data_IF_067456384876
#
_entry.id   IF_067456384876
#
_cell.length_a   1.000
_cell.length_b   1.000
_cell.length_c   1.000
_cell.angle_alpha   90.00
_cell.angle_beta   90.00
_cell.angle_gamma   90.00
#
_symmetry.space_group_name_H-M   'P 1'
#
loop_
_entity.id
_entity.type
_entity.pdbx_description
1 polymer ?
#
# COMPACT_ATOMS: atom_id res chain seq x y z
N UNK A 1 -18.19 34.28 -22.59
CA UNK A 1 -18.04 33.42 -22.74
C UNK A 1 -16.79 32.24 -22.14
N UNK A 2 -17.13 31.36 -21.34
CA UNK A 2 -16.01 30.49 -20.73
C UNK A 2 -17.14 29.37 -20.29
N UNK A 3 -16.99 28.60 -21.57
CA UNK A 3 -18.08 26.83 -21.66
C UNK A 3 -17.05 26.14 -20.67
N UNK A 4 -17.59 26.15 -19.24
CA UNK A 4 -17.53 25.21 -18.63
C UNK A 4 -17.48 23.56 -19.33
N UNK A 5 -16.49 23.09 -19.84
CA UNK A 5 -17.00 21.49 -20.24
C UNK A 5 -17.39 20.91 -19.48
N UNK A 6 -18.41 20.08 -19.10
CA UNK A 6 -18.84 19.01 -17.80
C UNK A 6 -17.61 18.05 -18.48
N UNK A 7 -17.46 17.81 -17.26
CA UNK A 7 -16.66 16.37 -17.11
C UNK A 7 -17.06 15.25 -17.73
N UNK A 8 -17.48 14.94 -18.63
CA UNK A 8 -18.36 13.12 -19.04
C UNK A 8 -17.81 12.26 -18.30
N UNK A 9 -17.48 11.90 -16.91
CA UNK A 9 -17.57 10.87 -16.26
C UNK A 9 -19.43 10.14 -16.46
N UNK A 10 -18.99 9.53 -17.90
CA UNK A 10 -20.52 8.04 -17.96
C UNK A 10 -19.96 7.24 -17.19
N UNK A 11 -20.94 6.66 -15.85
CA UNK A 11 -21.05 5.43 -15.66
C UNK A 11 -22.02 4.69 -16.44
N UNK A 12 -21.02 4.12 -17.41
CA UNK A 12 -22.26 3.10 -18.31
C UNK A 12 -22.12 1.54 -17.46
N UNK A 13 -23.19 1.23 -16.91
CA UNK A 13 -23.60 0.38 -16.79
C UNK A 13 -22.52 -1.09 -16.32
N UNK A 14 -22.62 -1.78 -15.45
CA UNK A 14 -21.89 -3.12 -15.36
C UNK A 14 -21.50 -3.41 -16.77
N UNK A 15 -19.89 -3.18 -16.99
CA UNK A 15 -19.13 -4.07 -18.45
C UNK A 15 -19.32 -5.65 -18.60
N UNK A 16 -18.85 -5.75 -17.26
CA UNK A 16 -18.47 -7.30 -16.85
C UNK A 16 -18.08 -7.57 -15.61
N UNK A 17 -18.31 -8.50 -15.32
CA UNK A 17 -18.39 -9.07 -13.72
C UNK A 17 -16.72 -10.49 -14.08
N UNK A 18 -16.06 -10.19 -12.86
CA UNK A 18 -14.88 -11.06 -12.66
C UNK A 18 -15.10 -12.11 -11.72
N UNK A 19 -15.18 -12.94 -11.59
CA UNK A 19 -15.53 -14.27 -10.40
C UNK A 19 -14.27 -15.25 -10.59
N UNK A 20 -14.10 -16.00 -9.30
CA UNK A 20 -12.93 -16.52 -8.61
C UNK A 20 -12.51 -16.93 -7.77
N UNK A 21 -12.82 -15.49 -6.21
CA UNK A 21 -12.81 -15.49 -5.04
C UNK A 21 -14.28 -16.71 -4.58
N UNK A 22 -13.72 -17.33 -3.43
CA UNK A 22 -14.64 -18.08 -2.90
C UNK A 22 -15.12 -17.04 -1.40
N UNK A 23 -14.59 -16.19 -1.19
CA UNK A 23 -14.76 -15.50 0.04
C UNK A 23 -14.96 -13.82 -0.35
N UNK A 24 -15.51 -12.70 0.27
CA UNK A 24 -15.78 -11.53 0.01
C UNK A 24 -14.32 -10.75 -0.21
N UNK A 25 -14.29 -10.35 -1.29
CA UNK A 25 -13.15 -9.20 -1.72
C UNK A 25 -12.98 -8.07 -0.52
N UNK A 26 -11.46 -7.90 0.40
CA UNK A 26 -11.39 -7.00 1.30
C UNK A 26 -10.87 -6.16 0.33
N UNK A 27 -10.07 -6.55 -0.32
CA UNK A 27 -8.99 -4.96 -1.25
C UNK A 27 -8.69 -5.48 -2.52
N UNK A 28 -8.87 -4.15 -2.91
CA UNK A 28 -8.11 -4.27 -4.53
C UNK A 28 -7.03 -2.95 -4.71
N UNK A 29 -6.12 -3.71 -5.65
CA UNK A 29 -5.25 -2.66 -6.27
C UNK A 29 -4.74 -2.76 -7.61
N UNK A 30 -5.07 -1.83 -8.35
CA UNK A 30 -4.77 -1.56 -9.55
C UNK A 30 -2.96 -1.25 -10.02
N UNK A 31 -2.75 -2.15 -10.94
CA UNK A 31 -1.35 -1.58 -11.15
C UNK A 31 -1.49 -1.61 -12.96
N UNK A 32 -1.14 0.03 -13.32
CA UNK A 32 -1.50 0.41 -14.66
C UNK A 32 -0.15 -0.07 -15.73
N UNK A 33 1.24 0.22 -15.46
CA UNK A 33 2.27 -0.61 -15.96
C UNK A 33 2.69 -1.64 -16.18
N UNK A 34 1.81 -2.68 -15.19
CA UNK A 34 1.60 -4.51 -15.68
C UNK A 34 -0.01 -4.64 -16.35
N UNK A 35 -0.47 -3.88 -16.55
CA UNK A 35 -1.73 -3.81 -17.19
C UNK A 35 -3.04 -5.04 -16.27
N UNK A 36 -2.25 -4.92 -14.55
CA UNK A 36 -3.25 -5.95 -13.83
C UNK A 36 -3.91 -5.19 -12.75
N UNK A 37 -4.82 -6.22 -12.19
CA UNK A 37 -5.56 -5.67 -11.49
C UNK A 37 -5.37 -6.88 -10.11
N UNK A 38 -5.28 -6.46 -8.95
CA UNK A 38 -5.16 -7.58 -7.89
C UNK A 38 -6.23 -7.72 -7.24
N UNK A 39 -7.11 -8.33 -6.48
CA UNK A 39 -7.69 -8.70 -5.57
C UNK A 39 -7.30 -9.88 -4.89
N UNK A 40 -7.20 -9.55 -3.12
CA UNK A 40 -7.77 -9.96 -1.80
C UNK A 40 -8.69 -10.26 -1.46
N UNK A 41 -9.03 -11.39 -0.66
CA UNK A 41 -10.20 -11.80 -0.58
C UNK A 41 -9.87 -12.41 1.12
N UNK A 42 -11.27 -12.81 1.70
CA UNK A 42 -11.02 -13.03 3.35
C UNK A 42 -10.90 -15.11 3.19
N UNK A 43 -11.09 -15.57 1.75
CA UNK A 43 -10.29 -17.18 1.98
C UNK A 43 -9.29 -16.76 1.63
N UNK A 44 -8.07 -16.17 1.60
CA UNK A 44 -6.62 -16.13 2.25
C UNK A 44 -5.91 -15.98 0.90
N UNK A 45 -6.63 -15.78 -0.31
CA UNK A 45 -5.97 -16.05 -1.70
C UNK A 45 -6.12 -14.22 -2.33
N UNK A 46 -5.09 -14.18 -2.98
CA UNK A 46 -4.99 -12.86 -3.97
C UNK A 46 -5.05 -13.45 -5.41
N UNK A 47 -6.15 -12.87 -6.30
CA UNK A 47 -5.93 -13.45 -7.22
C UNK A 47 -5.80 -12.58 -8.15
N UNK A 48 -4.71 -12.55 -9.61
CA UNK A 48 -4.21 -11.44 -10.50
C UNK A 48 -5.27 -11.95 -11.81
N UNK A 49 -5.66 -10.61 -12.07
CA UNK A 49 -6.31 -9.64 -13.32
C UNK A 49 -5.99 -9.77 -14.38
N UNK A 50 -5.50 -9.87 -15.80
CA UNK A 50 -5.72 -9.54 -17.16
C UNK A 50 -6.40 -7.81 -17.42
N UNK A 51 -6.04 -6.86 -16.89
CA UNK A 51 -7.01 -5.58 -16.84
C UNK A 51 -7.13 -4.97 -18.44
N UNK A 52 -7.07 -5.77 -19.66
CA UNK A 52 -7.30 -5.52 -21.12
C UNK A 52 -8.12 -6.32 -21.53
N UNK A 53 -8.43 -7.46 -20.90
CA UNK A 53 -9.04 -8.51 -21.26
C UNK A 53 -9.88 -8.75 -20.24
N UNK A 54 -10.06 -8.10 -18.97
CA UNK A 54 -10.70 -8.34 -17.87
C UNK A 54 -11.05 -9.82 -17.35
N UNK A 55 -9.76 -10.31 -17.69
CA UNK A 55 -10.00 -12.27 -17.27
C UNK A 55 -8.74 -12.57 -16.29
N UNK A 56 -8.77 -13.63 -15.69
CA UNK A 56 -8.22 -14.61 -14.40
C UNK A 56 -7.04 -14.23 -15.02
N UNK A 57 -6.10 -14.63 -14.59
CA UNK A 57 -4.47 -14.85 -15.22
C UNK A 57 -3.79 -16.07 -13.83
N UNK A 58 -4.15 -15.74 -12.76
CA UNK A 58 -3.76 -16.88 -11.62
C UNK A 58 -4.00 -16.54 -10.64
N UNK A 59 -3.76 -17.31 -9.13
CA UNK A 59 -4.21 -17.34 -8.01
C UNK A 59 -2.84 -16.90 -7.48
N UNK A 60 -2.29 -16.47 -5.93
CA UNK A 60 -1.77 -16.59 -5.54
C UNK A 60 -2.33 -17.27 -3.98
N UNK A 61 -2.01 -18.40 -3.00
CA UNK A 61 -2.18 -19.07 -2.27
C UNK A 61 -1.33 -17.77 -0.99
N UNK A 62 -1.76 -16.79 -0.73
CA UNK A 62 -0.36 -16.29 0.32
C UNK A 62 -0.83 -16.97 1.64
N UNK A 63 -2.23 -16.48 2.41
CA UNK A 63 -2.28 -16.30 3.70
C UNK A 63 -3.75 -18.15 4.04
N UNK A 64 -3.51 -18.38 5.10
CA UNK A 64 -4.55 -19.21 5.72
C UNK A 64 -5.56 -18.23 6.04
N UNK A 65 -5.66 -16.91 6.63
CA UNK A 65 -6.04 -15.90 7.48
C UNK A 65 -6.97 -14.85 6.40
N UNK A 66 -7.33 -14.32 6.26
CA UNK A 66 -8.56 -13.48 5.77
C UNK A 66 -7.16 -12.22 5.50
N UNK A 67 -7.42 -11.90 3.63
CA UNK A 67 -6.37 -10.39 3.70
C UNK A 67 -7.04 -9.26 4.22
N UNK A 68 -6.03 -8.73 4.78
CA UNK A 68 -7.08 -7.29 4.81
C UNK A 68 -6.67 -6.22 4.39
N UNK A 69 -5.25 -6.13 3.53
CA UNK A 69 -4.62 -5.01 2.89
C UNK A 69 -3.80 -5.86 1.77
N UNK A 70 -3.45 -5.07 0.78
CA UNK A 70 -2.36 -5.44 -0.31
C UNK A 70 -2.36 -3.67 -1.25
N UNK A 71 -0.84 -4.47 -2.18
CA UNK A 71 -0.57 -3.30 -2.56
C UNK A 71 0.34 -3.95 -3.80
N UNK A 72 0.68 -3.16 -5.01
CA UNK A 72 1.37 -4.12 -6.52
C UNK A 72 2.58 -2.73 -6.48
N UNK A 73 3.71 -3.31 -6.28
CA UNK A 73 5.06 -2.26 -6.92
C UNK A 73 4.62 -2.10 -8.53
N UNK A 74 4.61 -0.98 -8.83
CA UNK A 74 4.80 -0.41 -10.57
C UNK A 74 5.95 -0.58 -11.07
N UNK A 75 6.63 -0.96 -10.71
CA UNK A 75 8.23 -1.14 -10.80
C UNK A 75 8.52 -2.92 -11.27
N UNK A 76 8.31 -3.61 -10.46
CA UNK A 76 8.51 -4.35 -10.29
C UNK A 76 7.73 -5.82 -10.72
N UNK A 77 6.18 -5.35 -10.60
CA UNK A 77 4.90 -5.98 -10.66
C UNK A 77 4.63 -7.12 -9.28
N UNK A 78 5.44 -6.71 -8.24
CA UNK A 78 5.70 -7.92 -6.93
C UNK A 78 4.40 -7.56 -5.85
N UNK A 79 3.97 -8.16 -5.47
CA UNK A 79 2.54 -8.05 -4.64
C UNK A 79 3.01 -8.21 -3.47
N UNK A 80 2.75 -7.05 -2.41
CA UNK A 80 2.85 -7.71 -1.13
C UNK A 80 1.54 -7.64 -0.19
N UNK A 81 0.99 -8.59 0.67
CA UNK A 81 -0.45 -8.74 1.20
C UNK A 81 -0.12 -9.13 2.56
N UNK A 82 -1.10 -8.61 3.43
CA UNK A 82 -1.39 -8.96 5.04
C UNK A 82 -2.05 -9.56 4.50
N UNK A 83 -2.27 -10.51 6.18
CA UNK A 83 -3.50 -10.79 6.84
C UNK A 83 -2.96 -10.83 8.26
N UNK A 84 -4.02 -10.51 9.05
CA UNK A 84 -4.43 -10.53 10.53
C UNK A 84 -4.23 -12.03 11.09
N UNK A 85 -3.02 -12.44 11.83
CA UNK A 85 -3.20 -13.52 12.79
C UNK A 85 -4.14 -13.41 13.95
N UNK A 86 -3.68 -12.79 14.22
CA UNK A 86 -4.55 -12.90 16.05
C UNK A 86 -4.94 -11.17 15.85
N UNK A 87 -5.19 -10.99 17.34
CA UNK A 87 -5.87 -9.58 17.24
C UNK A 87 -4.69 -8.28 17.76
N UNK A 88 -3.84 -9.02 17.79
CA UNK A 88 -2.25 -8.31 17.85
C UNK A 88 -1.05 -8.15 17.16
N UNK A 89 -1.30 -9.38 16.37
CA UNK A 89 -0.17 -9.74 15.29
C UNK A 89 -0.69 -9.61 13.26
N UNK A 90 -0.34 -9.57 12.67
CA UNK A 90 -0.13 -9.32 10.93
C UNK A 90 1.04 -10.64 10.53
N UNK A 91 0.74 -10.69 9.84
CA UNK A 91 1.60 -11.94 8.71
C UNK A 91 1.54 -10.63 7.19
N UNK A 92 2.89 -10.15 6.94
CA UNK A 92 3.05 -9.73 5.43
C UNK A 92 3.75 -10.73 4.75
N UNK A 93 3.45 -10.73 4.10
CA UNK A 93 4.14 -11.40 2.53
C UNK A 93 4.22 -11.02 1.13
N UNK A 94 5.54 -11.23 0.44
CA UNK A 94 5.58 -11.01 -0.69
C UNK A 94 5.78 -11.78 -1.67
N UNK A 95 5.15 -11.53 -2.67
CA UNK A 95 5.00 -12.69 -4.50
C UNK A 95 5.64 -11.89 -5.38
N UNK A 96 6.15 -12.46 -6.63
CA UNK A 96 6.87 -11.99 -7.72
C UNK A 96 4.84 -12.10 -8.43
N UNK A 97 4.82 -10.98 -9.52
CA UNK A 97 3.34 -11.05 -10.33
C UNK A 97 3.33 -12.53 -11.00
N UNK A 98 4.48 -13.56 -10.97
CA UNK A 98 4.43 -14.67 -11.09
C UNK A 98 3.97 -15.90 -10.27
N UNK A 99 3.32 -15.21 -9.17
CA UNK A 99 2.93 -16.17 -7.97
C UNK A 99 3.91 -16.74 -7.30
N UNK A 100 5.15 -16.17 -7.12
CA UNK A 100 6.35 -16.90 -6.83
C UNK A 100 6.52 -16.69 -4.94
N UNK A 101 6.55 -16.95 -4.30
CA UNK A 101 6.44 -16.46 -2.78
C UNK A 101 8.09 -15.97 -3.05
N UNK A 102 8.18 -14.85 -2.42
CA UNK A 102 9.63 -13.92 -1.70
C UNK A 102 9.86 -14.35 -0.44
N UNK A 103 8.74 -13.59 0.37
CA UNK A 103 9.24 -13.30 1.80
C UNK A 103 8.04 -13.73 2.82
N UNK A 104 8.07 -14.16 3.65
CA UNK A 104 7.07 -13.79 4.51
C UNK A 104 7.45 -13.31 5.85
N UNK A 105 7.43 -11.96 6.50
CA UNK A 105 7.22 -11.60 8.25
C UNK A 105 6.08 -11.55 8.70
N UNK A 106 6.16 -12.23 10.06
CA UNK A 106 4.93 -12.03 10.98
C UNK A 106 5.66 -10.73 11.72
N UNK A 107 4.73 -10.07 12.15
CA UNK A 107 4.91 -8.50 12.56
C UNK A 107 3.82 -8.80 13.77
N UNK A 108 4.60 -8.48 15.00
CA UNK A 108 3.62 -8.08 15.89
C UNK A 108 3.00 -7.06 16.86
N UNK A 109 2.60 -6.51 15.32
CA UNK A 109 1.50 -5.57 15.68
C UNK A 109 0.60 -5.35 14.40
N UNK A 110 -0.74 -5.15 14.16
CA UNK A 110 -1.50 -5.06 13.26
C UNK A 110 -1.33 -4.03 12.33
N UNK A 111 -1.67 -4.07 11.21
CA UNK A 111 -0.53 -3.07 10.05
C UNK A 111 -2.27 -3.62 9.16
N UNK A 112 -2.93 -1.93 9.15
CA UNK A 112 -4.19 -1.69 8.79
C UNK A 112 -3.88 -1.36 7.09
N UNK A 113 -2.66 -0.74 6.62
CA UNK A 113 -2.49 -0.35 5.34
C UNK A 113 -1.36 -0.68 4.82
N UNK A 114 -1.00 -0.85 3.51
CA UNK A 114 0.51 -0.65 2.93
C UNK A 114 0.44 0.15 1.76
N UNK A 115 1.48 0.42 1.09
CA UNK A 115 1.96 1.27 0.02
C UNK A 115 3.23 0.83 -0.19
N UNK A 116 3.59 0.51 -1.64
CA UNK A 116 4.69 0.29 -2.38
C UNK A 116 5.59 1.87 -2.94
N UNK A 117 6.45 1.62 -2.64
CA UNK A 117 7.47 3.02 -3.14
C UNK A 117 7.74 2.99 -4.78
N UNK A 118 7.88 3.41 -5.74
CA UNK A 118 7.89 3.51 -7.12
C UNK A 118 9.11 4.02 -7.83
N UNK A 119 10.23 4.02 -7.02
CA UNK A 119 11.60 4.63 -7.23
C UNK A 119 12.29 3.55 -8.36
N UNK A 120 12.00 4.11 -9.56
CA UNK A 120 12.68 3.86 -10.55
C UNK A 120 14.16 3.10 -10.32
N UNK A 121 14.77 2.00 -10.80
CA UNK A 121 16.17 1.40 -11.03
C UNK A 121 17.13 2.10 -11.20
N UNK A 122 18.04 2.49 -10.22
CA UNK A 122 19.36 2.74 -10.12
C UNK A 122 18.98 4.13 -9.17
N UNK A 123 17.84 4.70 -8.81
CA UNK A 123 17.69 5.49 -8.09
C UNK A 123 17.81 5.76 -6.76
N UNK A 124 17.12 4.43 -6.10
CA UNK A 124 17.04 4.15 -4.89
C UNK A 124 16.37 2.39 -4.48
N UNK A 125 16.46 2.09 -3.37
CA UNK A 125 15.91 0.78 -3.13
C UNK A 125 14.47 0.53 -2.73
N UNK A 126 13.69 0.03 -3.51
CA UNK A 126 11.72 0.17 -3.51
C UNK A 126 11.88 -0.34 -2.11
N UNK A 127 10.66 -0.01 -1.10
CA UNK A 127 10.46 -0.27 -0.14
C UNK A 127 8.88 -0.85 0.14
N UNK A 128 9.01 -2.01 0.73
CA UNK A 128 6.94 -1.40 1.31
C UNK A 128 7.14 -0.95 2.40
N UNK A 129 6.12 -0.28 2.13
CA UNK A 129 5.44 0.85 3.53
C UNK A 129 4.35 0.33 4.68
N UNK A 130 3.96 -0.15 5.90
CA UNK A 130 2.93 -0.33 6.67
C UNK A 130 2.45 0.52 7.32
N UNK A 131 1.58 0.93 7.49
CA UNK A 131 0.80 1.85 8.81
C UNK A 131 0.58 0.72 9.77
N UNK A 132 1.33 1.39 10.85
CA UNK A 132 0.81 -0.03 12.39
C UNK A 132 -0.30 1.16 12.87
N UNK A 133 -0.87 -0.25 13.34
CA UNK A 133 -1.99 0.49 14.91
C UNK A 133 -1.05 1.30 15.63
N UNK A 134 -0.50 0.93 15.95
CA UNK A 134 0.61 2.14 17.23
C UNK A 134 0.36 4.10 16.52
N UNK A 135 0.30 3.61 15.48
CA UNK A 135 0.70 4.84 14.53
C UNK A 135 2.14 5.43 14.13
N UNK A 136 2.93 4.01 13.86
CA UNK A 136 4.37 4.13 13.11
C UNK A 136 3.80 3.82 11.84
N UNK A 137 4.93 4.12 10.87
CA UNK A 137 4.89 3.31 9.71
C UNK A 137 6.22 2.85 10.04
N UNK A 138 5.88 1.13 9.27
CA UNK A 138 7.17 0.46 9.41
C UNK A 138 7.71 0.06 7.79
N UNK A 139 9.22 0.35 7.27
CA UNK A 139 9.40 0.18 6.10
C UNK A 139 9.96 -1.27 6.15
N UNK A 140 10.15 -2.19 5.02
CA UNK A 140 10.80 -3.40 4.75
C UNK A 140 11.20 -3.29 3.67
N UNK A 141 12.47 -4.33 3.25
CA UNK A 141 13.21 -4.22 1.61
C UNK A 141 12.07 -4.85 1.05
N UNK A 142 12.39 -4.65 -0.39
CA UNK A 142 11.03 -4.71 -1.41
C UNK A 142 12.01 -6.45 -1.76
N UNK A 143 13.04 -7.06 -1.28
CA UNK A 143 13.71 -8.05 -1.88
C UNK A 143 13.68 -9.28 -1.04
N UNK A 144 13.50 -8.76 0.31
CA UNK A 144 13.44 -10.35 1.18
C UNK A 144 12.50 -9.84 2.43
N UNK A 145 11.62 -8.70 2.57
CA UNK A 145 10.89 -7.91 3.64
C UNK A 145 11.75 -7.88 4.82
N UNK A 146 12.90 -7.85 4.95
CA UNK A 146 13.45 -7.05 6.25
C UNK A 146 13.41 -6.00 6.53
N UNK A 147 12.73 -5.44 7.66
CA UNK A 147 12.40 -4.71 8.42
C UNK A 147 13.90 -3.81 8.00
N UNK A 148 13.61 -2.47 7.60
CA UNK A 148 14.14 -1.36 7.53
C UNK A 148 14.47 -0.41 8.35
N UNK A 149 13.15 -0.05 8.96
CA UNK A 149 13.28 1.56 9.53
C UNK A 149 11.67 1.97 10.03
N UNK A 150 11.64 1.66 11.38
CA UNK A 150 10.32 2.73 11.88
C UNK A 150 10.20 4.63 11.51
N UNK A 151 9.07 4.97 11.31
CA UNK A 151 8.60 6.01 10.76
C UNK A 151 7.72 6.52 11.88
N UNK A 152 8.11 7.36 12.79
CA UNK A 152 7.08 7.71 13.84
C UNK A 152 7.21 9.39 13.71
N UNK A 153 5.73 10.22 14.18
CA UNK A 153 5.79 11.33 13.98
C UNK A 153 5.95 11.84 15.88
N UNK A 154 7.12 12.96 16.14
CA UNK A 154 7.33 13.78 17.53
C UNK A 154 6.06 14.05 18.17
N UNK A 155 5.04 14.33 17.13
CA UNK A 155 4.22 14.49 18.26
C UNK A 155 3.07 13.56 18.85
N UNK A 156 2.88 13.29 20.03
CA UNK A 156 1.84 12.51 20.76
C UNK A 156 0.62 13.33 20.92
N UNK A 157 -0.44 12.70 20.87
CA UNK A 157 -0.59 11.33 20.63
C UNK A 157 -0.35 11.09 19.38
N UNK A 158 -0.24 9.33 19.23
CA UNK A 158 0.05 8.31 18.59
C UNK A 158 -1.47 8.08 17.82
N UNK A 159 -2.10 7.91 16.43
CA UNK A 159 -2.98 7.58 16.30
C UNK A 159 -2.87 6.68 15.22
N UNK A 160 -3.96 5.43 15.17
CA UNK A 160 -3.71 4.31 13.91
C UNK A 160 -3.24 4.78 12.63
N UNK A 161 -2.40 4.35 11.53
CA UNK A 161 -2.71 4.98 10.63
C UNK A 161 -3.16 3.84 9.57
N UNK A 162 -4.25 4.62 8.66
CA UNK A 162 -5.33 4.00 8.25
C UNK A 162 -5.35 4.18 7.07
N UNK A 163 -4.19 4.79 6.20
CA UNK A 163 -4.27 4.67 4.79
C UNK A 163 -2.39 5.22 4.94
N UNK A 164 -1.83 4.77 3.74
CA UNK A 164 -0.65 5.24 3.11
C UNK A 164 -0.69 5.62 1.39
N UNK A 165 0.61 6.70 1.39
CA UNK A 165 0.26 6.93 -0.53
C UNK A 165 1.89 7.71 -0.59
N UNK A 166 2.80 6.87 -1.73
CA UNK A 166 3.42 7.39 -2.33
C UNK A 166 3.52 8.35 -3.29
N UNK A 167 4.33 9.38 -3.44
CA UNK A 167 4.03 10.60 -4.45
C UNK A 167 4.25 9.91 -5.70
N UNK A 168 3.93 9.95 -6.38
CA UNK A 168 4.82 9.29 -8.11
C UNK A 168 5.89 9.88 -8.36
N UNK A 169 6.82 10.65 -8.11
CA UNK A 169 8.13 10.43 -7.73
C UNK A 169 8.90 10.01 -6.93
N UNK A 170 8.45 8.96 -6.31
CA UNK A 170 8.78 8.26 -4.65
C UNK A 170 9.43 9.45 -3.72
N UNK A 171 9.61 11.10 -3.55
CA UNK A 171 9.92 11.83 -3.14
C UNK A 171 9.23 11.69 -1.61
N UNK A 172 7.71 11.47 -1.42
CA UNK A 172 6.96 12.11 -0.85
C UNK A 172 6.25 10.41 0.14
N UNK A 173 6.41 10.14 0.87
CA UNK A 173 5.66 9.04 1.71
C UNK A 173 4.32 10.11 2.48
N UNK A 174 3.30 9.90 2.54
CA UNK A 174 2.07 10.66 2.96
C UNK A 174 1.18 9.55 3.71
N UNK A 175 0.62 10.26 5.16
CA UNK A 175 -0.24 8.87 5.64
C UNK A 175 -1.13 9.40 7.02
N UNK A 176 -2.45 9.09 6.52
CA UNK A 176 -3.48 9.71 7.61
C UNK A 176 -4.06 8.66 8.66
N UNK A 177 -3.82 9.22 9.79
CA UNK A 177 -4.09 8.75 10.81
C UNK A 177 -5.52 9.11 11.25
N UNK A 178 -5.81 7.86 12.13
CA UNK A 178 -7.59 7.52 12.49
C UNK A 178 -8.04 9.19 12.94
N UNK A 179 -7.26 10.05 13.52
CA UNK A 179 -7.58 11.33 13.93
C UNK A 179 -7.82 12.47 13.44
N UNK A 180 -8.01 11.71 11.74
CA UNK A 180 -7.51 12.50 10.49
C UNK A 180 -6.56 13.49 10.22
N UNK A 181 -5.37 13.71 10.76
CA UNK A 181 -4.29 14.40 10.79
C UNK A 181 -3.89 13.45 9.45
N UNK A 182 -3.08 14.28 8.33
CA UNK A 182 -2.36 13.81 7.12
C UNK A 182 -0.65 14.08 8.11
N UNK A 183 0.08 13.42 7.71
CA UNK A 183 1.46 13.20 8.28
C UNK A 183 2.28 13.10 6.60
N UNK A 184 3.49 14.33 5.90
CA UNK A 184 4.10 13.87 5.24
C UNK A 184 5.35 13.82 5.76
N UNK A 185 6.10 12.84 5.03
CA UNK A 185 7.30 12.30 5.14
C UNK A 185 7.87 12.51 3.99
N UNK A 186 9.18 13.52 3.66
CA UNK A 186 10.08 13.94 2.26
C UNK A 186 11.26 13.16 2.90
N UNK A 187 11.73 12.70 1.24
CA UNK A 187 13.06 12.03 0.77
C UNK A 187 14.16 12.83 1.60
N UNK A 188 15.03 13.32 2.67
CA UNK A 188 16.18 14.37 2.44
C UNK A 188 17.14 14.14 1.56
N UNK A 189 16.96 15.27 0.34
CA UNK A 189 17.81 15.65 -1.11
C UNK A 189 19.37 15.84 -0.18
N UNK A 190 19.61 16.28 0.72
CA UNK A 190 21.20 16.87 1.16
C UNK A 190 21.48 15.34 1.64
N UNK A 191 21.09 14.68 2.22
CA UNK A 191 21.27 13.36 2.72
C UNK A 191 22.41 12.53 1.72
N UNK A 192 23.53 13.25 1.36
CA UNK A 192 25.17 12.53 0.50
C UNK A 192 25.95 12.16 1.77
N UNK A 193 25.89 12.15 2.77
CA UNK A 193 26.94 12.00 3.56
C UNK A 193 26.20 10.81 4.97
N UNK A 194 25.34 10.50 5.14
CA UNK A 194 24.80 9.25 6.21
C UNK A 194 23.99 8.57 5.27
N UNK A 195 23.90 7.20 5.47
CA UNK A 195 23.61 6.23 5.09
C UNK A 195 21.84 6.10 5.76
N UNK A 196 21.22 6.79 5.77
CA UNK A 196 19.74 6.69 6.70
C UNK A 196 19.27 8.52 6.37
N UNK A 197 17.62 7.95 5.05
CA UNK A 197 17.27 8.91 4.93
C UNK A 197 16.41 9.66 5.98
N UNK A 198 16.63 10.79 6.10
CA UNK A 198 15.62 11.85 6.84
C UNK A 198 14.39 11.91 6.29
N UNK A 199 13.44 11.83 7.15
CA UNK A 199 12.07 12.13 6.34
C UNK A 199 11.33 13.16 7.58
N UNK A 200 10.93 14.49 7.29
CA UNK A 200 10.38 15.16 8.01
C UNK A 200 8.71 15.56 7.55
N UNK A 201 7.85 15.23 8.73
CA UNK A 201 6.74 15.07 9.22
C UNK A 201 6.03 16.60 8.94
N UNK A 202 5.26 16.80 7.80
CA UNK A 202 4.61 17.81 7.83
C UNK A 202 2.94 17.34 8.18
N UNK A 203 1.92 18.07 9.17
CA UNK A 203 0.97 17.47 9.76
C UNK A 203 -0.07 18.69 9.35
N UNK A 204 -1.37 18.35 8.29
CA UNK A 204 -2.26 19.13 7.95
C UNK A 204 -3.19 18.86 8.56
N UNK A 205 -3.82 19.34 10.00
CA UNK A 205 -4.99 18.75 10.89
C UNK A 205 -6.16 19.91 10.04
N UNK A 206 -6.97 19.64 9.75
CA UNK A 206 -8.50 20.61 9.49
C UNK A 206 -9.08 21.08 11.04
N UNK A 207 -8.92 21.77 11.50
CA UNK A 207 -9.42 21.93 12.33
C UNK A 207 -10.44 23.23 11.58
N UNK A 208 -11.97 22.12 12.09
CA UNK A 208 -13.70 22.71 11.49
C UNK A 208 -13.73 24.13 12.58
N UNK A 209 -12.83 24.68 12.41
CA UNK A 209 -13.18 26.37 12.94
C UNK A 209 -14.35 26.81 12.15
N UNK A 210 -15.97 26.55 13.01
CA UNK A 210 -17.21 27.24 12.55
C UNK A 210 -17.01 28.74 12.62
N UNK A 211 -17.51 29.54 12.19
CA UNK A 211 -17.49 30.61 12.37
C UNK A 211 -18.84 31.15 10.96
#
# INVERSE_FOLDING_TARGET
>A
HNSSKPSNLQVRGIKKTLYGHSGPITTLCVCHEFSILVSGSSDGTCIIWDLNRLTYVRSINSHCEAITTLTVSSTLGDIASVSQLDHESSSLQLHTVNATHVATQNVKEIINCLGYSCAPEGRSVNVVAGGLRSGAIRLWSSWDLAPLRDLVKDSMPLNPVISLTFSSDSQYLMAVSSDGSITLWDKDKNSRRSNVDKFIAVIVSGDGGEK
#
